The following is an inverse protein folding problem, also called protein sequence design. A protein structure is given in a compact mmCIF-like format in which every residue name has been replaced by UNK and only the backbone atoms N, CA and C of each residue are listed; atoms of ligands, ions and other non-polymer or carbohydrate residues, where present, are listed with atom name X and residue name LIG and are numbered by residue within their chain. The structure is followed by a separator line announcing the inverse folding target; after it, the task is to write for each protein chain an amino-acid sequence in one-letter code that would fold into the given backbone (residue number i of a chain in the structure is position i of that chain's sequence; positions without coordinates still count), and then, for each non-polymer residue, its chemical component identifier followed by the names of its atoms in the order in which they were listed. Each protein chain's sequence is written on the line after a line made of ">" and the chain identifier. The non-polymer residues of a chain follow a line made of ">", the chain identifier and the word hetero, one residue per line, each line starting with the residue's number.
data_IF_853421002333
#
_entry.id   IF_853421002333
#
_cell.length_a   1.000
_cell.length_b   1.000
_cell.length_c   1.000
_cell.angle_alpha   90.00
_cell.angle_beta   90.00
_cell.angle_gamma   90.00
#
_symmetry.space_group_name_H-M   'P 1'
#
loop_
_entity.id
_entity.type
_entity.pdbx_description
1 polymer ?
#
# COMPACT_ATOMS: atom_id res chain seq x y z
N UNK A 1 4.99 -30.96 -26.96
CA UNK A 1 5.23 -30.04 -25.93
C UNK A 1 4.90 -28.97 -26.27
N UNK A 2 4.96 -28.28 -27.43
CA UNK A 2 4.54 -26.88 -26.92
C UNK A 2 2.71 -26.32 -27.47
N UNK A 3 2.09 -27.43 -28.00
CA UNK A 3 0.77 -27.45 -28.54
C UNK A 3 -0.20 -27.42 -27.00
N UNK A 4 0.75 -28.22 -26.06
CA UNK A 4 -0.30 -28.20 -24.71
C UNK A 4 -0.28 -27.02 -23.77
N UNK A 5 0.96 -26.19 -23.82
CA UNK A 5 1.29 -24.73 -23.36
C UNK A 5 0.62 -23.53 -24.03
N UNK A 6 0.17 -24.12 -25.58
CA UNK A 6 -0.73 -22.85 -26.29
C UNK A 6 -2.10 -23.18 -25.98
N UNK A 7 -3.04 -24.19 -25.50
CA UNK A 7 -4.26 -24.78 -25.06
C UNK A 7 -4.21 -24.18 -23.47
N UNK A 8 -3.35 -24.12 -22.76
CA UNK A 8 -3.68 -23.66 -21.54
C UNK A 8 -3.39 -21.96 -21.42
N UNK A 9 -2.37 -21.59 -21.81
CA UNK A 9 -2.64 -19.70 -21.79
C UNK A 9 -3.84 -19.40 -22.88
N UNK A 10 -4.26 -20.48 -23.94
CA UNK A 10 -5.64 -19.89 -24.29
C UNK A 10 -7.01 -20.18 -23.07
N UNK A 11 -6.46 -21.01 -22.31
CA UNK A 11 -7.58 -21.39 -21.10
C UNK A 11 -7.73 -20.27 -20.36
N UNK A 12 -6.12 -20.16 -19.78
CA UNK A 12 -6.11 -18.62 -19.00
C UNK A 12 -6.96 -17.37 -19.58
N UNK A 13 -6.72 -17.36 -21.37
CA UNK A 13 -6.61 -15.92 -21.57
C UNK A 13 -8.40 -15.76 -21.82
N UNK A 14 -9.08 -16.92 -22.20
CA UNK A 14 -10.82 -17.28 -21.88
C UNK A 14 -11.29 -16.94 -20.27
N UNK A 15 -10.51 -17.50 -19.22
CA UNK A 15 -10.97 -17.06 -17.81
C UNK A 15 -10.57 -15.90 -17.55
N UNK A 16 -9.58 -14.91 -18.09
CA UNK A 16 -9.28 -13.94 -17.75
C UNK A 16 -9.35 -12.43 -18.01
N UNK A 17 -9.00 -12.36 -19.39
CA UNK A 17 -9.39 -10.81 -20.04
C UNK A 17 -10.58 -10.90 -20.90
N UNK A 18 -11.17 -12.82 -21.32
CA UNK A 18 -12.50 -12.43 -21.76
C UNK A 18 -13.68 -12.84 -21.14
N UNK A 19 -13.48 -12.91 -19.69
CA UNK A 19 -14.65 -12.85 -18.63
C UNK A 19 -14.55 -11.17 -17.64
N UNK A 20 -15.87 -10.54 -17.93
CA UNK A 20 -15.97 -9.17 -17.80
C UNK A 20 -15.67 -9.25 -15.77
N UNK A 21 -16.22 -10.00 -15.26
CA UNK A 21 -16.20 -10.63 -13.84
C UNK A 21 -15.03 -10.45 -13.29
N UNK A 22 -14.35 -11.19 -14.15
CA UNK A 22 -12.54 -10.82 -13.53
C UNK A 22 -12.11 -9.43 -13.85
N UNK A 23 -12.37 -9.03 -14.90
CA UNK A 23 -11.88 -7.52 -15.10
C UNK A 23 -12.14 -6.66 -14.52
N UNK A 24 -13.63 -6.84 -13.76
CA UNK A 24 -14.21 -5.98 -12.76
C UNK A 24 -13.42 -6.29 -11.49
N UNK A 25 -13.31 -7.27 -11.04
CA UNK A 25 -11.96 -7.77 -9.45
C UNK A 25 -10.80 -6.78 -9.79
N UNK A 26 -10.16 -7.58 -10.91
CA UNK A 26 -8.96 -6.99 -11.58
C UNK A 26 -8.77 -5.24 -11.22
N UNK A 27 -9.83 -4.50 -11.72
CA UNK A 27 -9.87 -2.94 -11.88
C UNK A 27 -10.07 -2.65 -10.42
N UNK A 28 -10.70 -3.53 -9.56
CA UNK A 28 -11.32 -3.41 -8.23
C UNK A 28 -9.99 -3.42 -7.19
N UNK A 29 -9.15 -4.61 -7.70
CA UNK A 29 -7.98 -4.99 -6.55
C UNK A 29 -6.69 -3.86 -7.01
N UNK A 30 -6.55 -3.10 -8.42
CA UNK A 30 -5.66 -2.69 -8.91
C UNK A 30 -6.33 -0.81 -8.22
N UNK A 31 -7.05 -0.88 -7.39
CA UNK A 31 -7.47 0.58 -6.93
C UNK A 31 -7.66 0.30 -5.70
N UNK A 32 -8.12 -0.81 -4.79
CA UNK A 32 -8.02 -0.95 -3.38
C UNK A 32 -6.90 -1.11 -2.86
N UNK A 33 -5.55 -1.97 -3.43
CA UNK A 33 -4.67 -2.48 -3.29
C UNK A 33 -3.92 -0.80 -2.58
N UNK A 34 -3.91 0.25 -3.49
CA UNK A 34 -2.43 1.00 -3.46
C UNK A 34 -3.52 2.26 -2.72
N UNK A 35 -4.68 1.91 -2.03
CA UNK A 35 -5.87 2.70 -1.33
C UNK A 35 -5.30 2.38 -0.05
N UNK A 36 -5.08 0.93 -0.21
CA UNK A 36 -4.27 0.72 1.74
C UNK A 36 -3.47 0.63 2.43
N UNK A 37 -2.18 0.77 1.18
CA UNK A 37 -1.22 1.26 1.57
C UNK A 37 -1.07 2.56 1.78
N UNK A 38 -1.38 3.57 1.26
CA UNK A 38 -1.63 4.94 1.09
C UNK A 38 -2.06 5.34 2.82
N UNK A 39 -3.32 4.71 2.82
CA UNK A 39 -3.63 4.61 4.31
C UNK A 39 -2.29 4.46 5.37
N UNK A 40 -2.33 3.20 5.23
CA UNK A 40 -1.60 2.66 6.42
C UNK A 40 -0.12 3.85 6.33
N UNK A 41 0.35 3.99 5.70
CA UNK A 41 1.55 4.89 5.58
C UNK A 41 1.33 6.38 5.90
N UNK A 42 -0.15 6.84 5.81
CA UNK A 42 -0.05 8.18 6.34
C UNK A 42 -0.39 7.61 7.61
N UNK A 43 -1.32 6.72 8.30
CA UNK A 43 -1.55 6.48 10.12
C UNK A 43 0.32 6.61 10.35
N UNK A 44 1.10 5.83 9.72
CA UNK A 44 2.29 5.62 10.63
C UNK A 44 3.09 7.06 10.83
N UNK A 45 2.96 8.03 9.39
CA UNK A 45 3.72 9.30 9.16
C UNK A 45 2.60 10.11 10.27
N UNK A 46 1.42 10.08 10.82
CA UNK A 46 1.03 11.07 11.68
C UNK A 46 1.57 10.17 13.07
N UNK A 47 1.56 9.42 13.71
CA UNK A 47 2.02 8.97 14.85
C UNK A 47 3.38 9.45 15.14
N UNK A 48 3.96 9.44 14.00
CA UNK A 48 5.71 9.72 14.49
C UNK A 48 5.77 11.30 14.76
N UNK A 49 4.70 12.17 13.50
CA UNK A 49 4.51 13.70 13.90
C UNK A 49 3.99 14.08 15.14
N UNK A 50 3.28 13.30 16.00
CA UNK A 50 2.39 13.20 17.02
C UNK A 50 3.71 13.59 18.33
N UNK A 51 4.51 12.14 17.90
CA UNK A 51 5.88 11.72 18.78
C UNK A 51 6.79 13.14 18.75
N UNK A 52 7.17 13.80 17.61
CA UNK A 52 7.91 14.81 17.38
C UNK A 52 7.32 15.99 17.96
N UNK A 53 6.51 16.08 17.81
CA UNK A 53 5.83 17.45 18.60
C UNK A 53 5.86 17.24 19.97
N UNK A 54 5.56 16.22 20.12
CA UNK A 54 5.34 16.22 22.00
C UNK A 54 6.65 16.27 22.53
N UNK A 55 8.07 15.49 21.63
CA UNK A 55 9.19 15.79 21.95
C UNK A 55 9.77 17.44 21.95
N UNK A 56 9.61 17.90 21.32
CA UNK A 56 9.50 19.39 20.81
C UNK A 56 8.88 20.20 21.77
N UNK A 57 7.92 19.85 22.02
CA UNK A 57 7.30 20.33 23.48
C UNK A 57 7.85 20.32 24.52
N UNK A 58 8.06 19.12 25.18
CA UNK A 58 9.14 19.03 26.54
C UNK A 58 10.26 19.50 26.46
N UNK A 59 11.16 19.92 25.13
CA UNK A 59 12.26 20.26 24.86
C UNK A 59 12.01 21.63 25.26
N UNK A 60 10.98 22.25 24.62
CA UNK A 60 10.99 23.69 24.81
C UNK A 60 10.40 23.76 26.30
N UNK A 61 10.29 23.16 27.55
CA UNK A 61 9.28 23.47 28.90
C UNK A 61 10.57 23.12 29.43
N UNK A 62 11.61 21.78 29.07
CA UNK A 62 12.52 21.71 30.45
C UNK A 62 14.07 21.44 29.05
N UNK A 63 14.29 22.77 28.83
CA UNK A 63 15.37 22.95 28.12
C UNK A 63 16.57 22.37 29.23
N UNK A 64 17.01 21.13 28.55
CA UNK A 64 18.24 20.67 29.19
C UNK A 64 19.78 21.57 28.91
N UNK A 65 19.67 22.48 30.17
CA UNK A 65 20.79 23.64 30.04
C UNK A 65 22.33 23.00 30.85
N UNK A 66 22.32 21.90 29.36
CA UNK A 66 23.73 21.00 29.23
C UNK A 66 24.50 21.43 28.09
N UNK A 67 25.91 22.16 28.73
CA UNK A 67 26.68 22.44 27.46
C UNK A 67 26.69 21.52 26.78
N UNK A 68 27.09 21.23 25.49
CA UNK A 68 27.40 20.50 24.97
C UNK A 68 29.44 20.27 25.12
#
# INVERSE_FOLDING_TARGET
>A
MEISNQELIQEIIRLTWRNPAFMAVAIALVWLIPQLFIRKIMAKKYEQRKIEIQKNKIQKLYPTNTPK
#
